data_IF_032451095084
#
_entry.id   IF_032451095084
#
_cell.length_a   1.000
_cell.length_b   1.000
_cell.length_c   1.000
_cell.angle_alpha   90.00
_cell.angle_beta   90.00
_cell.angle_gamma   90.00
#
_symmetry.space_group_name_H-M   'P 1'
#
loop_
_entity.id
_entity.type
_entity.pdbx_description
1 polymer ?
#
# COMPACT_ATOMS: atom_id res chain seq x y z
N UNK A 1 6.72 10.09 -9.21
CA UNK A 1 7.65 9.82 -7.76
C UNK A 1 8.87 9.87 -8.70
N UNK A 2 10.15 10.83 -8.31
CA UNK A 2 11.29 10.47 -8.39
C UNK A 2 11.74 9.13 -7.84
N UNK A 3 13.08 8.85 -8.73
CA UNK A 3 13.43 7.25 -8.01
C UNK A 3 14.02 7.34 -6.51
N UNK A 4 13.95 8.31 -6.13
CA UNK A 4 14.67 8.16 -3.89
C UNK A 4 12.99 8.12 -3.74
N UNK A 5 12.07 8.90 -3.93
CA UNK A 5 11.15 8.87 -3.09
C UNK A 5 10.20 7.21 -3.58
N UNK A 6 10.44 7.14 -4.73
CA UNK A 6 9.93 5.63 -5.17
C UNK A 6 9.99 4.48 -4.11
N UNK A 7 11.50 4.25 -4.13
CA UNK A 7 12.13 3.09 -3.24
C UNK A 7 11.75 3.57 -1.71
N UNK A 8 11.82 4.83 -1.20
CA UNK A 8 11.26 4.72 0.26
C UNK A 8 9.78 4.36 0.14
N UNK A 9 8.56 4.61 -0.88
CA UNK A 9 7.37 4.44 -0.91
C UNK A 9 6.97 2.63 -0.82
N UNK A 10 7.98 2.44 -1.76
CA UNK A 10 8.00 0.62 -1.96
C UNK A 10 8.67 -0.03 -0.82
N UNK A 11 9.91 -0.02 0.25
CA UNK A 11 9.94 0.02 1.22
C UNK A 11 8.42 0.29 2.70
N UNK A 12 8.20 1.31 2.52
CA UNK A 12 6.76 1.25 3.50
C UNK A 12 5.38 0.37 2.90
N UNK A 13 5.35 0.03 1.48
CA UNK A 13 4.42 -0.80 1.08
C UNK A 13 5.01 -2.38 1.59
N UNK A 14 6.31 -2.75 1.51
CA UNK A 14 6.45 -4.01 1.98
C UNK A 14 6.27 -3.94 3.43
N UNK A 15 6.83 -2.80 4.07
CA UNK A 15 6.81 -2.76 5.86
C UNK A 15 5.05 -2.75 5.86
N UNK A 16 4.76 -2.03 5.10
CA UNK A 16 2.96 -2.28 5.54
C UNK A 16 2.19 -3.72 5.08
N UNK A 17 2.57 -4.41 4.43
CA UNK A 17 2.25 -5.83 3.97
C UNK A 17 2.75 -6.96 4.95
N UNK A 18 4.22 -6.52 5.60
CA UNK A 18 4.53 -6.90 6.56
C UNK A 18 3.84 -7.42 7.71
N UNK A 19 3.37 -5.77 8.47
CA UNK A 19 2.12 -5.47 9.59
C UNK A 19 1.29 -6.21 9.11
N UNK A 20 0.72 -6.07 8.34
CA UNK A 20 -0.59 -6.88 8.14
C UNK A 20 -0.90 -7.95 7.77
N UNK A 21 -0.07 -9.26 7.48
CA UNK A 21 0.37 -10.45 7.39
C UNK A 21 -0.16 -10.67 8.06
N UNK A 22 -1.18 -11.83 7.89
CA UNK A 22 -2.31 -12.70 8.68
C UNK A 22 -3.68 -11.43 9.30
N UNK A 23 -3.54 -10.07 9.33
CA UNK A 23 -4.61 -9.68 9.42
C UNK A 23 -5.90 -9.04 8.72
N UNK A 24 -5.61 -9.28 7.22
CA UNK A 24 -6.80 -9.26 6.88
C UNK A 24 -7.80 -9.78 6.25
N UNK A 25 -8.82 -9.80 6.56
CA UNK A 25 -10.16 -10.83 6.08
C UNK A 25 -10.00 -11.56 5.49
N UNK A 26 -10.73 -12.88 5.67
CA UNK A 26 -9.92 -13.60 4.03
C UNK A 26 -11.53 -13.03 3.25
N UNK A 27 -11.45 -13.16 2.13
CA UNK A 27 -12.19 -13.19 0.70
C UNK A 27 -12.41 -13.97 -0.30
N UNK A 28 -13.71 -14.73 -0.75
CA UNK A 28 -13.92 -15.66 -1.58
C UNK A 28 -13.49 -15.52 -2.59
N UNK A 29 -12.98 -14.60 -3.07
CA UNK A 29 -11.77 -14.75 -4.65
C UNK A 29 -10.41 -15.17 -4.00
N UNK A 30 -10.16 -15.08 -2.74
CA UNK A 30 -8.85 -15.65 -1.66
C UNK A 30 -8.36 -16.74 -1.05
N UNK A 31 -9.46 -17.71 -1.48
CA UNK A 31 -9.49 -18.77 0.02
C UNK A 31 -8.72 -19.22 0.58
N UNK A 32 -7.31 -19.06 -0.06
CA UNK A 32 -5.97 -19.22 0.75
C UNK A 32 -5.32 -18.05 1.62
N UNK A 33 -6.08 -17.28 1.69
CA UNK A 33 -5.69 -15.81 2.44
C UNK A 33 -5.41 -14.77 1.17
N UNK A 34 -5.06 -13.31 2.09
CA UNK A 34 -5.22 -12.27 0.83
C UNK A 34 -3.57 -11.55 0.76
N UNK A 35 -3.02 -11.02 -0.21
CA UNK A 35 -1.67 -11.17 -0.69
C UNK A 35 -1.27 -9.61 0.30
N UNK A 36 -0.87 -9.26 1.06
CA UNK A 36 -1.33 -8.18 1.71
C UNK A 36 0.00 -6.84 0.94
N UNK A 37 0.75 -7.34 0.42
CA UNK A 37 1.64 -6.46 -0.29
C UNK A 37 0.66 -6.37 -1.63
N UNK A 38 0.01 -7.16 -1.77
CA UNK A 38 -0.47 -6.43 -3.79
C UNK A 38 -1.55 -5.99 -3.11
N UNK A 39 -2.55 -6.07 -1.79
CA UNK A 39 -3.41 -5.36 -0.86
C UNK A 39 -2.89 -3.71 -0.57
N UNK A 40 -1.72 -3.44 -0.53
CA UNK A 40 -1.15 -2.62 0.31
C UNK A 40 -1.52 -1.32 -1.34
N UNK A 41 -0.39 -2.04 -2.18
CA UNK A 41 -0.28 -1.08 -3.32
C UNK A 41 -1.49 -1.05 -3.93
N UNK A 42 -2.21 -1.75 -4.21
CA UNK A 42 -3.75 -1.55 -5.39
C UNK A 42 -4.46 -0.76 -4.43
N UNK A 43 -4.85 -0.44 -3.41
CA UNK A 43 -5.32 0.67 -2.21
C UNK A 43 -4.37 1.88 -2.70
N UNK A 44 -3.06 2.05 -2.42
CA UNK A 44 -2.46 3.24 -2.74
C UNK A 44 -2.91 3.71 -4.67
N UNK A 45 -2.88 2.54 -5.72
CA UNK A 45 -3.17 2.92 -6.55
C UNK A 45 -4.55 3.16 -7.14
N UNK A 46 -5.87 3.04 -6.26
CA UNK A 46 -7.04 2.99 -5.92
C UNK A 46 -7.35 4.34 -5.77
N UNK A 47 -6.35 4.74 -4.47
CA UNK A 47 -6.90 6.06 -3.70
C UNK A 47 -6.47 7.12 -4.52
N UNK A 48 -4.99 7.07 -5.36
CA UNK A 48 -4.49 8.21 -6.18
C UNK A 48 -4.77 8.33 -7.33
N UNK A 49 -5.03 7.35 -8.20
CA UNK A 49 -5.80 6.85 -9.49
C UNK A 49 -4.75 7.05 -10.18
N UNK A 50 -2.81 6.38 -9.43
CA UNK A 50 -1.92 6.01 -10.01
C UNK A 50 -1.20 4.73 -9.42
N UNK A 51 -0.17 4.35 -10.04
CA UNK A 51 0.86 3.44 -9.46
C UNK A 51 1.83 4.22 -8.27
N UNK A 52 2.46 3.95 -7.26
CA UNK A 52 3.13 4.47 -6.31
C UNK A 52 3.97 5.62 -7.60
N UNK A 53 4.35 4.86 -8.25
CA UNK A 53 5.69 5.39 -9.30
C UNK A 53 5.07 6.69 -10.11
N UNK A 54 4.50 6.51 -10.39
CA UNK A 54 3.90 7.75 -11.06
C UNK A 54 2.70 8.79 -10.13
N UNK A 55 2.60 8.91 -9.27
CA UNK A 55 1.88 9.68 -8.79
C UNK A 55 2.91 11.02 -8.23
N UNK A 56 2.64 12.41 -8.42
CA UNK A 56 3.41 13.25 -7.96
C UNK A 56 4.09 13.65 -7.04
N UNK A 57 5.50 13.94 -7.02
CA UNK A 57 6.38 14.26 -5.90
C UNK A 57 5.53 15.04 -4.37
N UNK A 58 4.80 15.64 -5.12
CA UNK A 58 4.04 17.08 -4.27
C UNK A 58 3.29 16.04 -3.41
N UNK A 59 2.81 14.90 -3.84
CA UNK A 59 1.96 14.09 -2.86
C UNK A 59 2.77 13.47 -2.05
N UNK A 60 4.00 13.17 -1.90
CA UNK A 60 4.55 12.17 -1.20
C UNK A 60 4.16 11.91 0.19
N UNK A 61 4.34 12.93 0.67
CA UNK A 61 3.72 12.95 2.40
C UNK A 61 2.01 12.49 2.46
N UNK A 62 1.19 12.72 1.09
CA UNK A 62 -0.30 11.92 1.31
C UNK A 62 0.21 10.73 1.36
N UNK A 63 1.32 10.30 0.48
CA UNK A 63 1.30 8.95 0.09
C UNK A 63 1.36 8.06 1.45
N UNK A 64 2.39 8.67 2.19
CA UNK A 64 2.81 8.22 3.05
C UNK A 64 1.63 8.00 4.73
N UNK A 65 0.97 9.08 4.90
CA UNK A 65 -0.21 9.36 5.92
C UNK A 65 -1.07 7.94 5.47
N UNK A 66 -1.45 7.89 3.86
CA UNK A 66 -2.76 6.79 3.78
C UNK A 66 -2.12 5.64 3.74
N UNK A 67 -0.32 4.96 3.82
CA UNK A 67 -0.24 3.93 4.11
C UNK A 67 -0.22 3.87 5.35
N UNK A 68 0.30 4.48 6.47
CA UNK A 68 0.20 4.65 7.87
C UNK A 68 -1.63 4.38 7.84
N UNK A 69 -2.13 4.48 7.35
CA UNK A 69 -3.98 4.59 7.47
C UNK A 69 -4.28 3.53 7.22
N UNK A 70 -3.81 2.81 6.36
CA UNK A 70 -3.94 1.44 5.41
C UNK A 70 -3.61 0.70 6.74
N UNK A 71 -2.41 -0.02 7.67
CA UNK A 71 -1.95 -0.88 8.61
C UNK A 71 -2.63 -0.40 9.58
N UNK A 72 -3.65 0.79 10.13
CA UNK A 72 -4.20 0.71 11.02
C UNK A 72 -6.30 0.44 11.06
N UNK A 73 -6.02 0.13 9.48
CA UNK A 73 -7.51 -0.19 9.39
C UNK A 73 -7.23 -1.20 8.47
N UNK A 74 -7.01 -2.69 8.53
CA UNK A 74 -7.27 -3.70 8.18
C UNK A 74 -8.46 -4.24 6.99
N UNK A 75 -8.69 -4.03 5.91
CA UNK A 75 -10.15 -4.38 5.84
C UNK A 75 -9.48 -5.76 4.12
#
# INVERSE_FOLDING_TARGET
MNQENASKLWKMIQEAGDYLLGQLPDHPNHPKGRNPYAHVALCVREKFKSSYKDIPDQRFNEVIKYIEFLKQNPN
#
